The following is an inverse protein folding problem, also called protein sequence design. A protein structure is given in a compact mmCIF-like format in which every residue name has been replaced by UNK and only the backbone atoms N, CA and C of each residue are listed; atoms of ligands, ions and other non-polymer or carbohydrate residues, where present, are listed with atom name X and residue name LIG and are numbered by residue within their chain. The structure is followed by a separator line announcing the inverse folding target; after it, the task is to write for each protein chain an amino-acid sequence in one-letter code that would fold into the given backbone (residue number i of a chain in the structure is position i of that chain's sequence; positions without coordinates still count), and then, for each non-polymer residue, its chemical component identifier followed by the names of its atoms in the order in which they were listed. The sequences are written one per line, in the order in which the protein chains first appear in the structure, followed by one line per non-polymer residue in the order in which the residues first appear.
data_IF_241335204080
#
_entry.id   IF_241335204080
#
_cell.length_a   1.000
_cell.length_b   1.000
_cell.length_c   1.000
_cell.angle_alpha   90.00
_cell.angle_beta   90.00
_cell.angle_gamma   90.00
#
_symmetry.space_group_name_H-M   'P 1'
#
loop_
_entity.id
_entity.type
_entity.pdbx_description
1 polymer ?
#
# COMPACT_ATOMS: atom_id res chain seq x y z
N UNK A 1 -13.64 -2.89 -29.62
CA UNK A 1 -14.20 -1.94 -29.05
C UNK A 1 -15.74 -2.87 -28.88
N UNK A 2 -16.63 -2.66 -28.14
CA UNK A 2 -18.08 -3.54 -27.79
C UNK A 2 -18.87 -2.65 -28.72
N UNK A 3 -19.00 -2.77 -29.76
CA UNK A 3 -20.39 -1.47 -30.20
C UNK A 3 -21.53 -1.49 -29.96
N UNK A 4 -21.66 -1.88 -28.71
CA UNK A 4 -23.29 -2.42 -28.14
C UNK A 4 -23.16 -1.53 -26.80
N UNK A 5 -22.08 -1.21 -25.75
CA UNK A 5 -21.96 -0.65 -24.86
C UNK A 5 -20.83 0.79 -24.92
N UNK A 6 -22.08 1.29 -24.35
CA UNK A 6 -21.77 3.28 -24.39
C UNK A 6 -20.27 2.82 -23.21
N UNK A 7 -20.34 1.88 -22.15
CA UNK A 7 -19.52 1.92 -20.98
C UNK A 7 -17.88 1.70 -21.49
N UNK A 8 -17.10 2.83 -21.01
CA UNK A 8 -15.50 2.29 -21.10
C UNK A 8 -14.90 2.25 -19.53
N UNK A 9 -14.17 1.02 -19.56
CA UNK A 9 -13.17 1.02 -18.38
C UNK A 9 -11.69 1.62 -19.24
N UNK A 10 -10.98 2.70 -18.34
CA UNK A 10 -9.73 2.90 -18.54
C UNK A 10 -8.98 2.56 -17.40
N UNK A 11 -8.50 1.33 -17.34
CA UNK A 11 -7.11 0.52 -15.93
C UNK A 11 -5.85 1.27 -16.43
N UNK A 12 -5.57 1.94 -15.43
CA UNK A 12 -3.68 2.12 -15.11
C UNK A 12 -3.30 1.14 -14.05
N UNK A 13 -1.79 1.01 -14.64
CA UNK A 13 -0.87 0.19 -13.93
C UNK A 13 -0.18 1.00 -12.97
N UNK A 14 0.26 0.05 -12.01
CA UNK A 14 0.88 0.45 -11.01
C UNK A 14 2.18 0.16 -11.87
N UNK A 15 3.35 0.63 -10.62
CA UNK A 15 4.21 0.41 -10.93
C UNK A 15 5.70 -0.68 -11.13
N UNK A 16 6.22 -0.58 -11.71
CA UNK A 16 7.22 -1.79 -11.96
C UNK A 16 6.20 -2.65 -13.06
N UNK A 17 5.16 -2.47 -13.84
CA UNK A 17 4.91 -3.08 -14.50
C UNK A 17 5.49 -3.20 -16.16
N UNK A 18 5.80 -4.37 -16.42
CA UNK A 18 6.47 -4.30 -17.73
C UNK A 18 5.49 -3.84 -18.90
N UNK A 19 6.37 -3.13 -20.08
CA UNK A 19 5.30 -2.91 -21.38
C UNK A 19 4.60 -4.14 -22.01
N UNK A 20 3.84 -3.61 -22.78
CA UNK A 20 2.49 -4.80 -22.77
C UNK A 20 1.95 -5.20 -21.63
N UNK A 21 2.11 -5.11 -20.48
CA UNK A 21 1.46 -6.07 -19.24
C UNK A 21 0.93 -5.04 -18.65
N UNK A 22 -0.67 -5.42 -18.11
CA UNK A 22 -1.50 -4.41 -17.54
C UNK A 22 -2.01 -5.33 -16.44
N UNK A 23 -1.84 -4.00 -15.41
CA UNK A 23 -3.00 -4.60 -13.99
C UNK A 23 -4.66 -4.41 -14.37
N UNK A 24 -4.86 -5.32 -13.19
CA UNK A 24 -6.49 -5.75 -13.98
C UNK A 24 -6.82 -6.46 -15.48
N UNK A 25 -6.09 -6.95 -15.83
CA UNK A 25 -6.24 -7.25 -17.56
C UNK A 25 -7.47 -8.07 -17.33
N UNK A 26 -6.98 -9.42 -16.27
CA UNK A 26 -8.14 -10.72 -16.34
C UNK A 26 -9.16 -10.71 -15.93
N UNK A 27 -9.30 -9.17 -14.86
CA UNK A 27 -10.88 -8.80 -14.68
C UNK A 27 -11.53 -8.15 -15.67
N UNK A 28 -10.84 -7.08 -15.70
CA UNK A 28 -11.61 -5.92 -16.79
C UNK A 28 -11.71 -6.61 -18.20
N UNK A 29 -10.97 -7.48 -18.58
CA UNK A 29 -11.59 -8.21 -19.89
C UNK A 29 -12.78 -9.48 -19.82
N UNK A 30 -13.41 -9.24 -18.82
CA UNK A 30 -14.55 -10.06 -18.55
C UNK A 30 -16.04 -8.99 -18.57
N UNK A 31 -15.66 -7.77 -18.46
CA UNK A 31 -16.58 -6.85 -18.10
C UNK A 31 -17.21 -6.50 -20.22
N UNK A 32 -18.55 -6.37 -20.09
CA UNK A 32 -19.22 -5.96 -21.04
C UNK A 32 -18.86 -4.62 -21.59
N UNK A 33 -18.14 -4.10 -21.73
CA UNK A 33 -17.32 -2.77 -22.34
C UNK A 33 -16.69 -2.38 -23.23
N UNK A 34 -16.35 -1.12 -23.70
CA UNK A 34 -15.13 -1.01 -23.96
C UNK A 34 -13.85 -0.44 -22.84
N UNK A 35 -12.60 -1.11 -23.49
CA UNK A 35 -11.09 -1.03 -22.54
C UNK A 35 -10.43 0.17 -22.92
N UNK A 36 -9.20 0.64 -22.48
CA UNK A 36 -8.64 1.14 -22.37
C UNK A 36 -7.41 0.78 -21.45
N UNK A 37 -6.60 0.57 -21.92
CA UNK A 37 -5.00 -0.22 -20.26
C UNK A 37 -4.06 0.90 -20.80
N UNK A 38 -3.47 1.28 -19.50
CA UNK A 38 -2.59 2.31 -19.63
C UNK A 38 -1.48 2.09 -18.74
N UNK A 39 -0.28 1.91 -18.89
CA UNK A 39 0.66 2.08 -18.44
C UNK A 39 2.12 2.92 -18.16
N UNK A 40 2.43 3.13 -17.03
CA UNK A 40 3.49 4.05 -17.20
C UNK A 40 4.94 3.38 -16.55
N UNK A 41 5.10 2.70 -17.58
CA UNK A 41 6.82 1.98 -17.73
C UNK A 41 7.57 2.76 -16.80
N UNK A 42 7.79 4.24 -17.01
CA UNK A 42 9.18 4.97 -15.58
C UNK A 42 8.49 5.23 -15.14
N UNK A 43 7.31 4.44 -13.91
CA UNK A 43 7.20 5.00 -13.19
C UNK A 43 7.10 6.58 -12.50
N UNK A 44 6.52 7.29 -13.35
CA UNK A 44 6.14 8.75 -13.34
C UNK A 44 5.06 9.36 -12.78
N UNK A 45 4.18 8.18 -12.05
CA UNK A 45 3.22 8.67 -11.76
C UNK A 45 1.92 9.38 -12.66
N UNK A 46 2.20 9.14 -14.10
CA UNK A 46 0.98 9.64 -15.16
C UNK A 46 1.50 11.28 -15.24
N UNK A 47 2.05 11.89 -14.06
CA UNK A 47 2.38 13.37 -14.15
C UNK A 47 3.14 14.01 -15.31
N UNK A 48 3.73 13.08 -16.20
CA UNK A 48 4.38 13.54 -17.35
C UNK A 48 3.56 13.50 -18.75
N UNK A 49 2.38 12.46 -18.51
CA UNK A 49 1.35 11.83 -19.43
C UNK A 49 1.63 10.42 -19.92
N UNK A 50 0.84 10.26 -21.08
CA UNK A 50 0.96 8.99 -21.52
C UNK A 50 1.93 8.49 -22.32
N UNK A 51 3.05 7.59 -21.64
CA UNK A 51 4.04 6.66 -22.37
C UNK A 51 3.95 6.87 -24.03
N UNK A 52 4.61 7.75 -25.36
CA UNK A 52 4.00 7.73 -26.18
C UNK A 52 3.09 8.31 -26.80
N UNK A 53 2.22 9.40 -26.36
CA UNK A 53 1.31 10.10 -26.17
C UNK A 53 1.96 11.47 -25.92
N UNK A 54 2.35 12.03 -25.32
CA UNK A 54 3.11 13.27 -24.54
C UNK A 54 3.02 13.56 -22.95
N UNK A 55 2.65 14.85 -23.02
CA UNK A 55 2.20 15.73 -21.79
C UNK A 55 0.96 15.30 -21.03
N UNK A 56 0.50 15.54 -20.04
CA UNK A 56 -0.88 15.36 -19.68
C UNK A 56 -1.91 15.85 -20.58
N UNK A 57 -1.63 17.15 -20.96
CA UNK A 57 -2.62 17.59 -21.81
C UNK A 57 -2.81 16.98 -23.06
N UNK A 58 -1.51 16.74 -23.78
CA UNK A 58 -1.51 15.63 -24.94
C UNK A 58 -2.33 13.98 -24.53
N UNK A 59 -2.32 13.96 -23.87
CA UNK A 59 -2.68 12.47 -22.66
C UNK A 59 -4.54 13.11 -22.75
N UNK A 60 -4.65 13.92 -22.29
CA UNK A 60 -6.15 14.18 -21.80
C UNK A 60 -6.93 14.04 -23.10
N UNK A 61 -6.35 14.99 -24.46
CA UNK A 61 -6.97 15.28 -25.74
C UNK A 61 -6.99 14.11 -26.31
N UNK A 62 -5.64 13.21 -26.17
CA UNK A 62 -5.69 11.77 -26.88
C UNK A 62 -7.21 10.70 -26.18
N UNK A 63 -7.27 10.41 -24.87
CA UNK A 63 -8.44 10.05 -24.56
C UNK A 63 -9.61 10.77 -24.85
N UNK A 64 -9.76 12.10 -24.90
CA UNK A 64 -11.16 13.03 -24.88
C UNK A 64 -11.14 12.00 -26.64
N UNK A 65 -10.54 12.44 -27.41
CA UNK A 65 -10.72 12.03 -28.82
C UNK A 65 -10.86 10.44 -29.15
N UNK A 66 -11.02 9.75 -28.10
CA UNK A 66 -11.51 8.29 -27.81
C UNK A 66 -12.82 8.42 -27.50
N UNK A 67 -13.23 8.63 -26.30
CA UNK A 67 -14.21 8.75 -25.68
C UNK A 67 -15.05 9.05 -26.70
N UNK A 68 -15.03 10.42 -27.63
CA UNK A 68 -16.30 10.48 -28.23
C UNK A 68 -16.22 9.89 -29.62
N UNK A 69 -15.03 9.20 -30.00
CA UNK A 69 -15.18 8.39 -31.13
C UNK A 69 -15.98 6.94 -30.60
N UNK A 70 -15.43 6.46 -29.58
CA UNK A 70 -16.58 5.23 -28.76
C UNK A 70 -18.12 5.89 -28.32
N UNK A 71 -18.68 6.70 -28.43
CA UNK A 71 -19.38 7.31 -28.03
C UNK A 71 -20.12 7.03 -26.16
N UNK A 72 -18.82 7.55 -25.77
CA UNK A 72 -19.10 6.91 -24.14
C UNK A 72 -20.28 8.07 -23.64
N UNK A 73 -21.11 7.24 -22.76
CA UNK A 73 -21.94 7.82 -21.92
C UNK A 73 -21.06 7.37 -20.13
N UNK A 74 -20.39 6.54 -19.78
CA UNK A 74 -20.00 6.17 -19.02
C UNK A 74 -18.69 5.59 -18.70
N UNK A 75 -17.77 5.83 -17.94
CA UNK A 75 -16.34 5.80 -18.15
C UNK A 75 -15.87 5.43 -16.62
N UNK A 76 -15.21 4.54 -16.47
CA UNK A 76 -14.77 4.09 -15.30
C UNK A 76 -13.62 4.00 -15.40
N UNK A 77 -12.93 4.83 -14.19
CA UNK A 77 -11.49 4.79 -14.26
C UNK A 77 -10.84 4.09 -13.14
N UNK A 78 -10.36 3.07 -13.29
CA UNK A 78 -9.38 1.98 -12.24
C UNK A 78 -7.40 1.77 -12.21
N UNK A 79 -7.48 1.88 -11.01
CA UNK A 79 -5.49 1.84 -10.97
C UNK A 79 -5.46 1.63 -9.31
N UNK A 80 -4.46 0.73 -9.45
CA UNK A 80 -3.64 0.08 -7.94
C UNK A 80 -2.85 1.07 -7.64
N UNK A 81 -2.23 1.83 -6.32
CA UNK A 81 -1.35 2.74 -6.29
C UNK A 81 -0.66 3.77 -7.16
N UNK A 82 -0.02 3.52 -7.51
CA UNK A 82 0.52 5.01 -9.06
C UNK A 82 -0.92 4.60 -10.11
N UNK A 83 -1.03 3.79 -10.32
CA UNK A 83 -2.19 3.71 -11.08
C UNK A 83 -3.51 4.16 -10.65
N UNK A 84 -3.45 4.33 -9.59
CA UNK A 84 -5.14 4.80 -8.72
C UNK A 84 -4.42 6.16 -8.55
N UNK A 85 -3.41 6.88 -8.34
CA UNK A 85 -3.05 8.38 -8.95
C UNK A 85 -3.26 8.56 -10.70
N UNK A 86 -3.25 7.99 -11.16
CA UNK A 86 -3.37 8.52 -12.42
C UNK A 86 -4.60 8.28 -12.70
N UNK A 87 -5.53 7.17 -12.15
CA UNK A 87 -7.35 7.34 -12.37
C UNK A 87 -7.62 8.25 -12.11
N UNK A 88 -7.22 9.06 -10.44
CA UNK A 88 -8.48 10.06 -10.07
C UNK A 88 -7.15 11.69 -11.14
N UNK A 89 -6.68 11.39 -11.44
CA UNK A 89 -5.57 12.55 -12.03
C UNK A 89 -6.23 12.99 -13.62
N UNK A 90 -6.32 11.89 -14.48
CA UNK A 90 -7.21 11.70 -15.30
C UNK A 90 -8.95 12.25 -15.66
N UNK A 91 -9.23 11.02 -14.45
CA UNK A 91 -10.53 11.31 -14.43
C UNK A 91 -11.31 12.79 -13.91
N UNK A 92 -10.57 13.39 -13.27
CA UNK A 92 -10.62 14.78 -12.56
C UNK A 92 -10.85 15.58 -13.89
N UNK A 93 -9.70 15.75 -14.82
CA UNK A 93 -9.47 16.38 -15.46
C UNK A 93 -10.48 16.32 -17.02
N UNK A 94 -10.63 15.02 -17.07
CA UNK A 94 -11.60 14.45 -18.37
C UNK A 94 -13.26 14.78 -17.68
N UNK A 95 -13.24 14.60 -16.14
CA UNK A 95 -14.80 14.98 -16.20
C UNK A 95 -15.21 16.75 -15.83
N UNK A 96 -14.06 17.45 -15.78
CA UNK A 96 -14.19 18.91 -15.66
C UNK A 96 -14.41 19.27 -17.61
N UNK A 97 -13.48 18.34 -18.49
CA UNK A 97 -13.86 18.89 -19.85
C UNK A 97 -14.76 17.98 -20.43
N UNK A 98 -15.38 17.05 -19.98
CA UNK A 98 -16.58 16.06 -20.54
C UNK A 98 -17.36 16.27 -19.61
N UNK A 99 -18.08 17.33 -18.91
CA UNK A 99 -19.50 17.50 -17.85
C UNK A 99 -20.50 16.48 -18.30
N UNK A 100 -20.67 16.05 -19.31
CA UNK A 100 -21.71 15.47 -20.40
C UNK A 100 -21.88 13.61 -20.25
N UNK A 101 -20.64 13.41 -19.40
CA UNK A 101 -19.90 11.73 -19.22
C UNK A 101 -20.58 11.50 -17.83
N UNK A 102 -20.82 10.32 -17.54
CA UNK A 102 -20.65 9.86 -16.06
C UNK A 102 -19.03 9.53 -16.22
N UNK A 103 -18.29 9.93 -14.97
CA UNK A 103 -17.33 9.14 -14.59
C UNK A 103 -17.33 9.34 -13.07
N UNK A 104 -16.65 7.89 -13.10
CA UNK A 104 -16.65 7.33 -11.48
C UNK A 104 -14.92 6.61 -11.39
N UNK A 105 -14.33 7.06 -10.67
CA UNK A 105 -13.21 6.52 -9.97
C UNK A 105 -13.08 5.24 -9.40
N UNK A 106 -12.60 4.54 -9.41
CA UNK A 106 -11.94 3.17 -8.00
C UNK A 106 -10.76 3.25 -8.43
N UNK A 107 -10.05 3.42 -6.93
CA UNK A 107 -8.52 3.50 -7.00
C UNK A 107 -8.24 2.70 -5.77
N UNK A 108 -7.34 1.85 -5.30
CA UNK A 108 -6.67 0.95 -4.35
C UNK A 108 -5.27 1.50 -3.97
N UNK A 109 -5.37 2.18 -2.66
CA UNK A 109 -4.13 2.74 -2.30
C UNK A 109 -3.50 4.02 -3.15
N UNK A 110 -4.05 4.78 -4.01
CA UNK A 110 -3.32 5.68 -4.69
C UNK A 110 -2.79 7.08 -3.96
N UNK A 111 -1.96 7.74 -4.23
CA UNK A 111 -1.52 8.65 -3.82
C UNK A 111 -2.25 10.27 -4.07
N UNK A 112 -2.40 11.03 -3.33
CA UNK A 112 -3.66 12.47 -3.69
C UNK A 112 -2.63 13.43 -3.81
N UNK A 113 -1.06 13.30 -2.70
CA UNK A 113 -0.18 14.24 -2.64
C UNK A 113 1.41 13.65 -2.72
N UNK A 114 1.40 13.60 -3.69
CA UNK A 114 2.75 13.07 -4.03
C UNK A 114 4.10 13.70 -3.44
N UNK A 115 5.17 12.86 -3.48
CA UNK A 115 6.54 13.10 -2.50
C UNK A 115 6.40 13.75 -1.31
N UNK A 116 5.43 13.94 -0.47
CA UNK A 116 5.48 13.62 0.84
C UNK A 116 6.34 13.07 1.53
N UNK A 117 7.21 13.53 2.61
CA UNK A 117 8.20 12.12 3.55
C UNK A 117 8.00 11.13 3.84
N UNK A 118 8.46 9.67 3.11
CA UNK A 118 8.11 8.65 3.03
C UNK A 118 7.12 8.23 2.26
N UNK A 119 6.86 8.59 1.27
CA UNK A 119 5.82 8.82 0.10
C UNK A 119 6.30 7.48 -1.26
N UNK A 120 5.50 6.37 -1.21
CA UNK A 120 6.31 5.71 -2.23
C UNK A 120 6.54 6.81 -3.90
N UNK A 121 5.83 7.76 -4.32
CA UNK A 121 6.11 8.55 -5.58
C UNK A 121 7.57 9.20 -4.81
N UNK A 122 7.85 9.55 -3.61
CA UNK A 122 9.03 9.73 -3.25
C UNK A 122 10.67 8.90 -3.76
N UNK A 123 9.94 7.63 -3.64
CA UNK A 123 11.02 6.39 -3.30
C UNK A 123 11.07 5.99 -4.38
N UNK A 124 10.29 5.54 -5.70
CA UNK A 124 10.03 4.60 -6.56
C UNK A 124 9.75 5.13 -8.33
N UNK A 125 9.72 6.40 -8.05
CA UNK A 125 10.03 7.26 -9.43
C UNK A 125 10.90 7.40 -10.00
N UNK A 126 11.02 6.57 -11.12
CA UNK A 126 12.13 7.18 -12.21
C UNK A 126 11.68 8.80 -13.25
N UNK A 127 11.22 8.95 -12.67
CA UNK A 127 11.06 10.55 -13.94
C UNK A 127 11.33 11.36 -12.89
N UNK A 128 11.51 12.91 -12.93
CA UNK A 128 12.33 14.06 -12.30
C UNK A 128 10.81 14.11 -11.76
N UNK A 129 10.63 14.71 -10.51
CA UNK A 129 9.45 15.43 -10.01
C UNK A 129 8.82 16.44 -10.43
N UNK A 130 7.48 16.59 -10.64
CA UNK A 130 6.79 17.29 -11.50
C UNK A 130 5.66 17.94 -10.03
N UNK A 131 6.26 19.39 -9.73
CA UNK A 131 5.22 19.52 -8.80
C UNK A 131 4.16 20.59 -9.02
N UNK A 132 3.70 20.55 -10.69
CA UNK A 132 2.44 21.02 -10.82
C UNK A 132 1.29 20.18 -10.28
N UNK A 133 1.45 18.63 -10.75
CA UNK A 133 0.69 17.56 -10.36
C UNK A 133 0.97 16.85 -9.00
N UNK A 134 2.04 17.54 -8.08
CA UNK A 134 1.94 16.62 -6.74
C UNK A 134 0.98 16.80 -5.53
N UNK A 135 0.02 18.14 -5.79
CA UNK A 135 -1.02 17.84 -4.65
C UNK A 135 -2.58 17.57 -5.80
N UNK A 136 -3.06 16.67 -5.74
CA UNK A 136 -4.62 16.81 -6.82
C UNK A 136 -5.44 17.10 -6.02
N UNK A 137 -5.51 17.14 -4.50
CA UNK A 137 -6.58 17.27 -3.62
C UNK A 137 -7.65 18.65 -3.97
N UNK A 138 -7.02 19.36 -4.61
CA UNK A 138 -7.88 20.42 -4.93
C UNK A 138 -8.80 20.12 -5.92
N UNK A 139 -7.65 19.38 -7.66
CA UNK A 139 -7.99 19.47 -8.59
C UNK A 139 -9.71 18.06 -8.43
N UNK A 140 -9.48 17.03 -7.67
CA UNK A 140 -10.20 15.98 -7.48
C UNK A 140 -11.59 17.22 -6.66
N UNK A 141 -11.39 17.72 -6.07
CA UNK A 141 -12.59 18.45 -5.05
C UNK A 141 -13.11 18.78 -6.17
N UNK A 142 -12.95 20.08 -6.75
CA UNK A 142 -13.40 20.90 -7.64
C UNK A 142 -13.98 20.32 -9.34
N UNK A 143 -13.50 18.83 -9.34
CA UNK A 143 -13.98 17.92 -10.59
C UNK A 143 -15.18 17.32 -10.30
N UNK A 144 -15.63 17.63 -9.07
CA UNK A 144 -16.84 16.22 -8.52
C UNK A 144 -16.50 15.00 -9.35
N UNK A 145 -15.55 14.24 -9.62
CA UNK A 145 -15.61 12.88 -9.37
C UNK A 145 -15.68 12.45 -8.51
N UNK A 146 -16.81 11.39 -8.72
CA UNK A 146 -16.73 9.74 -7.96
C UNK A 146 -16.06 9.59 -7.47
N UNK A 147 -15.17 9.18 -6.57
CA UNK A 147 -13.58 8.63 -6.31
C UNK A 147 -14.71 7.91 -5.21
N UNK A 148 -14.42 6.23 -5.01
CA UNK A 148 -14.19 5.14 -4.38
C UNK A 148 -12.39 4.89 -3.94
N UNK A 149 -12.13 5.56 -2.69
CA UNK A 149 -10.75 4.95 -2.34
C UNK A 149 -10.58 4.02 -1.75
N UNK A 150 -10.13 2.93 -1.65
CA UNK A 150 -9.50 1.66 -1.19
C UNK A 150 -8.61 1.49 -0.44
N UNK A 151 -8.22 1.11 0.50
CA UNK A 151 -6.93 1.82 1.36
C UNK A 151 -6.73 0.35 2.44
N UNK A 152 -5.78 0.13 2.37
CA UNK A 152 -4.81 -1.03 3.75
C UNK A 152 -4.28 -0.06 4.74
N UNK A 153 -5.26 -0.63 6.02
CA UNK A 153 -4.90 0.05 7.56
C UNK A 153 -3.61 -0.63 7.96
N UNK A 154 -2.76 -1.55 7.44
CA UNK A 154 -1.36 -1.33 7.85
C UNK A 154 -0.39 -0.88 7.10
N UNK A 155 -0.82 0.05 6.36
CA UNK A 155 0.34 1.18 5.85
C UNK A 155 0.10 2.48 5.73
N UNK A 156 1.03 2.96 6.85
CA UNK A 156 0.99 4.52 7.30
C UNK A 156 1.01 5.45 6.37
N UNK A 157 1.25 5.50 4.89
CA UNK A 157 0.99 6.26 3.42
C UNK A 157 -0.55 6.43 3.39
N UNK A 158 -1.07 4.81 3.20
CA UNK A 158 -2.55 4.69 2.63
C UNK A 158 -3.52 5.63 3.87
N UNK A 159 -2.83 5.41 5.03
CA UNK A 159 -3.98 5.89 6.06
C UNK A 159 -3.56 7.39 6.08
N UNK A 160 -2.71 7.92 5.82
CA UNK A 160 -2.50 9.66 5.89
C UNK A 160 -2.68 9.92 4.30
N UNK A 161 -2.48 9.38 3.29
CA UNK A 161 -3.59 9.99 2.26
C UNK A 161 -4.92 9.86 2.08
N UNK A 162 -5.81 8.70 2.88
CA UNK A 162 -6.60 8.88 3.20
C UNK A 162 -7.21 10.34 4.25
N UNK A 163 -6.29 10.32 5.39
CA UNK A 163 -5.93 11.60 6.33
C UNK A 163 -6.30 13.02 5.47
N UNK A 164 -5.91 12.97 4.39
CA UNK A 164 -5.62 14.41 3.71
C UNK A 164 -6.80 14.74 3.29
N UNK A 165 -7.56 13.55 2.34
CA UNK A 165 -9.01 13.67 1.59
C UNK A 165 -10.44 13.33 2.43
N UNK A 166 -9.80 13.47 3.91
CA UNK A 166 -11.06 12.66 4.80
C UNK A 166 -12.07 14.39 4.91
N UNK A 167 -13.19 13.86 4.45
CA UNK A 167 -14.54 14.91 4.35
C UNK A 167 -14.74 15.62 3.13
N UNK A 168 -13.76 15.50 2.10
CA UNK A 168 -14.02 15.86 0.70
C UNK A 168 -15.43 15.13 0.15
N UNK A 169 -16.36 16.03 -0.25
CA UNK A 169 -17.47 15.31 -0.59
C UNK A 169 -18.06 14.28 -1.87
N UNK A 170 -16.86 14.47 -2.44
CA UNK A 170 -16.95 13.45 -3.59
C UNK A 170 -16.03 12.29 -3.35
N UNK A 171 -15.66 12.15 -2.42
CA UNK A 171 -14.41 10.57 -1.95
C UNK A 171 -15.31 10.40 -1.12
N UNK A 172 -15.58 8.97 -1.57
CA UNK A 172 -15.97 7.64 -0.36
C UNK A 172 -14.51 6.97 0.04
N UNK A 173 -14.58 6.65 1.15
CA UNK A 173 -12.70 5.96 2.10
C UNK A 173 -13.13 4.85 2.46
N UNK A 174 -12.89 3.74 1.99
CA UNK A 174 -12.87 2.64 2.50
C UNK A 174 -11.42 1.82 2.92
N UNK A 175 -11.26 1.88 4.35
CA UNK A 175 -10.41 1.30 4.85
C UNK A 175 -10.63 -0.57 5.10
N UNK A 176 -9.49 -1.14 4.85
CA UNK A 176 -9.58 -2.70 4.40
C UNK A 176 -8.99 -3.08 5.73
N UNK A 177 -9.36 -3.34 6.62
CA UNK A 177 -8.61 -4.23 8.22
C UNK A 177 -7.33 -5.37 8.07
N UNK A 178 -5.95 -4.96 8.88
CA UNK A 178 -4.92 -5.77 8.10
C UNK A 178 -4.45 -5.88 7.19
N UNK A 179 -4.75 -5.02 5.98
CA UNK A 179 -4.48 -4.69 4.17
C UNK A 179 -2.90 -4.38 4.45
N UNK A 180 -1.99 -4.37 3.87
CA UNK A 180 -1.19 -3.61 3.40
C UNK A 180 -1.38 -3.10 2.39
N UNK A 181 -0.39 -2.36 1.75
CA UNK A 181 -0.48 -1.69 0.32
C UNK A 181 -1.14 -1.64 -0.21
N UNK A 182 -0.68 -3.34 -0.93
CA UNK A 182 -1.04 -4.18 -2.15
C UNK A 182 -2.65 -4.63 -1.58
N UNK A 183 -3.66 -3.26 -1.75
CA UNK A 183 -5.00 -4.19 -1.27
C UNK A 183 -5.88 -4.70 -2.12
N UNK A 184 -5.56 -4.17 -3.16
CA UNK A 184 -5.89 -5.00 -4.41
C UNK A 184 -6.01 -6.36 -4.58
N UNK A 185 -4.52 -6.95 -4.37
CA UNK A 185 -4.11 -8.43 -4.10
C UNK A 185 -4.49 -8.93 -2.98
N UNK A 186 -4.11 -7.92 -1.63
CA UNK A 186 -5.65 -8.64 -0.52
C UNK A 186 -6.32 -8.83 -0.74
N UNK A 187 -7.20 -8.28 -1.33
CA UNK A 187 -8.69 -8.58 -1.58
C UNK A 187 -8.64 -9.43 -2.23
N UNK A 188 -7.89 -9.63 -3.44
CA UNK A 188 -8.18 -10.56 -4.34
C UNK A 188 -7.68 -11.95 -3.99
N UNK A 189 -7.13 -12.25 -2.77
CA UNK A 189 -7.47 -13.67 -1.99
C UNK A 189 -8.27 -14.04 -1.23
N UNK A 190 -9.29 -13.19 -0.59
CA UNK A 190 -10.33 -13.52 0.25
C UNK A 190 -11.83 -12.85 -0.45
N UNK A 191 -11.84 -12.18 -1.87
CA UNK A 191 -13.12 -11.82 -2.03
C UNK A 191 -13.16 -11.97 -3.87
N UNK A 192 -14.09 -12.56 -4.43
CA UNK A 192 -14.34 -12.46 -5.34
C UNK A 192 -14.16 -10.87 -6.10
N UNK A 193 -12.77 -10.83 -6.67
CA UNK A 193 -12.99 -8.87 -6.63
C UNK A 193 -13.46 -8.45 -8.24
N UNK A 194 -13.88 -9.89 -8.88
CA UNK A 194 -14.37 -9.47 -10.12
C UNK A 194 -15.69 -9.13 -10.03
N UNK A 195 -16.45 -9.63 -9.30
CA UNK A 195 -17.97 -9.73 -8.79
C UNK A 195 -18.20 -8.20 -7.83
N UNK A 196 -17.07 -8.18 -7.08
CA UNK A 196 -17.47 -6.46 -6.48
C UNK A 196 -17.33 -5.36 -7.39
N UNK A 197 -16.48 -5.71 -8.18
CA UNK A 197 -15.83 -4.05 -9.41
C UNK A 197 -17.10 -4.11 -10.43
N UNK A 198 -17.91 -5.51 -10.61
CA UNK A 198 -18.87 -5.75 -11.12
C UNK A 198 -20.37 -4.91 -10.70
N UNK A 199 -20.48 -4.86 -9.60
CA UNK A 199 -21.57 -4.21 -8.22
C UNK A 199 -21.35 -3.01 -8.24
N UNK A 200 -19.78 -2.36 -8.40
CA UNK A 200 -19.37 -1.17 -8.28
C UNK A 200 -19.85 -0.14 -9.31
N UNK A 201 -19.40 -1.18 -10.70
CA UNK A 201 -20.32 -0.81 -12.37
C UNK A 201 -22.01 -0.69 -12.27
N UNK A 202 -22.63 -1.30 -11.64
CA UNK A 202 -23.63 -1.39 -11.69
C UNK A 202 -24.93 -0.40 -10.42
N UNK A 203 -24.08 -0.34 -9.50
CA UNK A 203 -24.56 0.45 -8.49
C UNK A 203 -24.03 1.52 -7.46
N UNK A 204 -22.15 1.72 -8.36
CA UNK A 204 -21.70 3.09 -7.89
C UNK A 204 -20.85 2.44 -6.28
N UNK A 205 -21.48 1.30 -5.81
CA UNK A 205 -20.58 0.94 -4.06
C UNK A 205 -20.09 0.14 -4.20
N UNK A 206 -18.81 0.29 -4.05
CA UNK A 206 -17.91 -0.71 -3.39
C UNK A 206 -17.72 -0.87 -2.30
N UNK A 207 -18.37 -2.63 -1.89
CA UNK A 207 -18.39 -3.14 -1.00
C UNK A 207 -17.68 -4.08 -0.19
N UNK A 208 -16.89 -4.23 1.04
CA UNK A 208 -16.20 -5.27 1.41
C UNK A 208 -16.47 -5.20 3.08
N UNK A 209 -16.55 -6.71 3.46
CA UNK A 209 -17.19 -7.04 4.65
C UNK A 209 -16.48 -6.89 5.55
N UNK A 210 -14.43 -6.55 5.50
CA UNK A 210 -13.66 -6.16 6.12
C UNK A 210 -13.13 -4.60 6.46
N UNK A 211 -14.31 -3.52 6.38
CA UNK A 211 -14.20 -1.89 6.54
C UNK A 211 -14.20 -1.66 7.75
N UNK A 212 -12.95 -0.91 8.18
CA UNK A 212 -13.01 -0.70 9.41
C UNK A 212 -13.98 1.08 9.05
N UNK A 213 -14.50 1.62 10.89
CA UNK A 213 -15.13 2.95 10.46
C UNK A 213 -14.36 4.01 10.35
N UNK A 214 -14.26 4.37 9.17
CA UNK A 214 -13.50 5.79 8.78
C UNK A 214 -13.62 7.01 9.05
N UNK A 215 -14.00 7.03 9.65
CA UNK A 215 -14.80 8.56 10.44
C UNK A 215 -13.51 9.10 11.32
N UNK A 216 -13.07 7.65 12.08
CA UNK A 216 -12.28 7.58 13.29
C UNK A 216 -10.98 8.22 12.98
N UNK A 217 -10.29 7.85 11.35
CA UNK A 217 -9.78 7.44 11.25
C UNK A 217 -8.74 9.21 11.19
N UNK A 218 -9.52 9.88 10.67
CA UNK A 218 -9.05 11.65 10.42
C UNK A 218 -8.08 11.89 11.42
N UNK A 219 -8.44 12.21 12.87
CA UNK A 219 -7.45 12.39 13.42
C UNK A 219 -6.08 11.67 13.51
N UNK A 220 -6.52 10.18 13.75
CA UNK A 220 -5.93 9.06 14.36
C UNK A 220 -4.48 9.10 12.84
N UNK A 221 -4.97 9.15 11.72
CA UNK A 221 -3.78 8.95 10.79
C UNK A 221 -2.82 9.77 10.81
N UNK A 222 -3.43 11.39 10.83
CA UNK A 222 -2.17 12.14 11.28
C UNK A 222 -0.97 12.01 12.66
N UNK A 223 -1.97 11.33 13.35
CA UNK A 223 -1.29 11.37 14.86
C UNK A 223 0.23 9.81 14.46
N UNK A 224 -0.48 9.10 13.67
CA UNK A 224 0.25 8.02 13.77
C UNK A 224 1.12 8.28 12.22
N UNK A 225 1.03 8.91 11.38
CA UNK A 225 1.93 9.65 10.47
C UNK A 225 3.06 10.26 11.03
N UNK A 226 2.65 11.21 11.62
CA UNK A 226 3.28 12.42 12.49
C UNK A 226 4.62 11.49 13.77
N UNK A 227 3.84 10.51 14.24
CA UNK A 227 4.51 9.92 15.55
C UNK A 227 5.68 9.12 14.70
N UNK A 228 5.30 8.29 13.21
CA UNK A 228 6.34 8.22 12.80
C UNK A 228 7.32 8.67 12.07
N UNK A 229 6.98 9.87 11.58
CA UNK A 229 7.96 10.67 11.17
C UNK A 229 9.16 11.29 12.76
N UNK A 230 8.54 11.39 13.51
CA UNK A 230 8.66 11.44 14.91
C UNK A 230 10.59 10.57 14.98
N UNK A 231 9.91 9.68 15.10
CA UNK A 231 10.87 8.39 15.23
C UNK A 231 11.73 8.39 14.35
N UNK A 232 11.62 8.58 13.10
CA UNK A 232 12.53 8.95 11.70
C UNK A 232 13.71 9.42 12.11
N UNK A 233 12.80 10.70 12.77
CA UNK A 233 14.23 12.11 13.18
C UNK A 233 14.66 12.01 14.40
N UNK A 234 14.78 10.51 15.22
CA UNK A 234 15.14 9.74 16.58
C UNK A 234 14.76 11.11 17.76
N UNK A 235 13.35 11.19 17.08
CA UNK A 235 12.55 12.05 18.43
C UNK A 235 11.83 11.07 19.25
N UNK A 236 11.74 9.70 19.96
CA UNK A 236 11.26 9.01 20.43
C UNK A 236 9.97 9.75 21.36
N UNK A 237 10.75 10.43 22.20
CA UNK A 237 9.83 10.55 23.24
C UNK A 237 8.22 11.52 22.70
N UNK A 238 8.49 12.85 21.45
CA UNK A 238 7.78 13.04 20.74
C UNK A 238 6.98 11.99 20.22
N UNK A 239 7.33 10.96 19.41
CA UNK A 239 7.09 9.59 18.83
C UNK A 239 5.83 9.03 19.86
N UNK A 240 6.17 8.84 20.84
CA UNK A 240 5.82 8.18 21.91
C UNK A 240 3.96 9.36 22.54
N UNK A 241 4.01 10.75 22.23
CA UNK A 241 3.10 11.11 22.88
C UNK A 241 2.05 11.45 21.69
N UNK A 242 2.31 11.24 20.24
CA UNK A 242 1.59 11.29 19.23
C UNK A 242 0.83 9.98 19.51
N UNK A 243 1.65 8.54 19.17
CA UNK A 243 1.27 7.18 19.25
C UNK A 243 0.35 6.74 20.45
N UNK A 244 0.64 7.36 21.64
CA UNK A 244 -0.53 7.30 22.78
C UNK A 244 -1.93 8.18 22.23
N UNK A 245 -1.82 9.19 21.93
CA UNK A 245 -3.02 9.65 21.41
C UNK A 245 -3.28 9.22 20.46
N UNK A 246 -2.91 8.22 19.24
CA UNK A 246 -3.62 7.63 18.53
C UNK A 246 -4.49 6.46 18.96
N UNK A 247 -3.57 5.81 20.31
CA UNK A 247 -4.33 4.49 20.33
C UNK A 247 -5.62 5.01 21.20
N UNK A 248 -5.63 6.40 21.64
CA UNK A 248 -6.87 6.62 22.48
C UNK A 248 -8.19 7.30 21.66
N UNK A 249 -7.76 7.68 20.41
CA UNK A 249 -8.50 7.54 19.09
C UNK A 249 -9.33 6.32 18.61
N UNK A 250 -8.29 4.94 18.52
CA UNK A 250 -8.45 3.69 17.83
C UNK A 250 -7.59 2.77 18.63
N UNK A 251 -7.90 2.04 19.77
CA UNK A 251 -7.02 1.50 20.89
C UNK A 251 -6.72 0.43 19.93
N UNK A 252 -7.97 -0.62 19.35
CA UNK A 252 -7.93 -2.09 18.53
C UNK A 252 -7.00 -1.33 17.34
N UNK A 253 -6.32 -0.90 16.30
CA UNK A 253 -5.30 -0.39 15.62
C UNK A 253 -3.80 -1.12 15.64
N UNK A 254 -3.44 -2.49 15.01
CA UNK A 254 -2.38 -3.27 15.05
C UNK A 254 -1.45 -2.46 14.76
N UNK A 255 -1.13 -1.76 13.83
CA UNK A 255 -0.04 -0.69 13.40
C UNK A 255 0.62 -0.04 14.55
N UNK A 256 -1.02 0.99 14.79
CA UNK A 256 -0.19 2.10 16.03
C UNK A 256 -0.01 1.46 17.12
N UNK A 257 -0.42 0.00 17.65
CA UNK A 257 0.45 -0.45 18.65
C UNK A 257 1.83 -0.99 18.64
N UNK A 258 2.15 -1.70 17.14
CA UNK A 258 3.47 -1.77 17.20
C UNK A 258 4.68 -0.50 16.99
N UNK A 259 3.93 0.62 16.03
CA UNK A 259 4.88 1.99 16.11
C UNK A 259 5.05 2.43 17.38
N UNK A 260 4.17 1.99 18.93
CA UNK A 260 4.72 2.15 19.95
C UNK A 260 5.50 1.69 20.54
N UNK A 261 5.01 0.56 20.22
CA UNK A 261 6.40 -0.56 20.61
C UNK A 261 7.69 -0.38 20.19
N UNK A 262 7.84 -0.07 18.84
CA UNK A 262 8.94 0.12 18.58
C UNK A 262 9.78 2.07 19.21
N UNK A 263 8.94 2.81 18.83
CA UNK A 263 9.33 4.06 19.71
C UNK A 263 9.73 3.63 21.46
N UNK A 264 9.47 2.77 21.70
CA UNK A 264 9.80 2.37 23.15
C UNK A 264 10.69 1.91 23.26
N UNK A 265 11.12 0.66 22.47
CA UNK A 265 12.59 0.28 22.46
C UNK A 265 14.09 1.04 22.03
N UNK A 266 13.37 2.51 21.27
CA UNK A 266 14.27 3.60 20.93
C UNK A 266 14.60 3.99 22.37
N UNK A 267 14.07 3.62 23.54
CA UNK A 267 14.34 4.67 24.66
C UNK A 267 14.98 3.32 25.33
N UNK A 268 14.92 1.98 25.32
CA UNK A 268 15.29 1.21 25.95
C UNK A 268 14.32 0.62 26.94
N UNK A 269 13.08 1.27 26.70
CA UNK A 269 11.85 0.45 27.59
C UNK A 269 11.57 -0.91 26.93
N UNK A 270 12.31 -1.84 27.41
CA UNK A 270 11.77 -3.34 26.33
C UNK A 270 10.50 -4.53 26.86
N UNK A 271 10.25 -3.78 28.40
CA UNK A 271 8.99 -4.53 29.07
C UNK A 271 7.96 -3.83 28.25
N UNK A 272 7.86 -2.10 28.24
CA UNK A 272 6.52 -1.63 27.73
C UNK A 272 6.45 -2.25 26.51
N UNK A 273 7.30 -1.82 25.58
CA UNK A 273 7.68 -2.67 24.08
C UNK A 273 7.39 -3.83 23.47
N UNK A 274 7.58 -5.05 24.36
CA UNK A 274 6.74 -6.19 24.28
C UNK A 274 5.65 -6.04 24.46
N UNK A 275 4.90 -5.73 25.68
CA UNK A 275 3.70 -5.93 25.78
C UNK A 275 2.64 -5.30 24.23
N UNK A 276 3.40 -3.94 23.81
CA UNK A 276 2.77 -3.33 22.74
C UNK A 276 3.29 -4.41 21.18
N UNK A 277 3.93 -4.88 21.45
CA UNK A 277 4.32 -5.82 20.23
C UNK A 277 3.01 -7.03 20.49
N UNK A 278 3.17 -7.45 21.50
CA UNK A 278 2.14 -8.56 22.09
C UNK A 278 1.02 -8.42 21.24
N UNK A 279 -0.12 -7.06 21.78
CA UNK A 279 -0.89 -6.31 21.81
C UNK A 279 -1.22 -6.31 19.93
N UNK A 280 -0.17 -6.01 19.09
CA UNK A 280 -0.25 -5.54 18.09
C UNK A 280 -0.62 -6.81 17.20
N UNK A 281 0.09 -8.39 17.90
CA UNK A 281 0.16 -9.42 16.98
C UNK A 281 -1.15 -9.90 17.46
N UNK A 282 -1.85 -9.72 18.92
CA UNK A 282 -2.79 -10.39 18.43
C UNK A 282 -3.90 -9.56 17.90
N UNK A 283 -4.01 -8.30 17.68
CA UNK A 283 -5.30 -7.47 16.97
C UNK A 283 -4.57 -7.93 15.25
N UNK A 284 -3.70 -8.14 14.97
CA UNK A 284 -3.31 -8.43 13.88
C UNK A 284 -1.94 -9.66 13.63
N UNK A 285 -2.43 -11.14 13.57
CA UNK A 285 -1.37 -12.38 13.63
C UNK A 285 -0.41 -12.07 12.44
N UNK A 286 -0.45 -11.91 11.63
CA UNK A 286 0.23 -11.38 10.06
C UNK A 286 0.86 -10.49 9.95
N UNK A 287 1.09 -9.73 11.18
CA UNK A 287 2.30 -8.44 11.48
C UNK A 287 3.50 -8.97 11.07
N UNK A 288 4.82 -8.94 10.24
CA UNK A 288 5.56 -10.00 10.24
C UNK A 288 6.53 -8.85 11.60
N UNK A 289 6.10 -7.80 10.84
CA UNK A 289 7.36 -6.83 11.94
C UNK A 289 7.38 -7.00 13.01
N UNK A 290 6.14 -6.86 13.93
CA UNK A 290 5.54 -7.31 15.07
C UNK A 290 6.49 -8.60 16.09
N UNK A 291 6.02 -9.26 15.32
CA UNK A 291 6.79 -10.85 15.46
C UNK A 291 8.38 -10.99 15.40
N UNK A 292 8.79 -10.25 14.53
CA UNK A 292 10.55 -10.42 14.31
C UNK A 292 10.96 -9.26 15.78
N UNK A 293 10.03 -8.49 16.32
CA UNK A 293 10.68 -7.13 17.49
C UNK A 293 10.39 -8.00 18.57
N UNK A 294 9.56 -9.16 18.74
CA UNK A 294 8.87 -9.88 19.62
C UNK A 294 9.89 -11.38 20.10
N UNK A 295 10.50 -12.01 18.72
CA UNK A 295 11.34 -12.57 18.82
C UNK A 295 13.12 -12.27 19.36
N UNK A 296 13.14 -10.47 18.74
CA UNK A 296 14.51 -10.07 19.09
C UNK A 296 14.53 -9.51 20.77
N UNK A 297 13.50 -9.36 21.63
CA UNK A 297 13.28 -9.59 22.36
C UNK A 297 13.13 -10.53 23.30
N UNK A 298 12.30 -11.65 22.81
CA UNK A 298 12.72 -12.71 23.59
C UNK A 298 14.20 -13.28 23.59
N UNK A 299 14.62 -13.31 22.46
CA UNK A 299 16.37 -14.07 22.06
C UNK A 299 17.20 -13.05 22.96
N UNK A 300 17.13 -11.74 23.24
CA UNK A 300 17.87 -11.03 24.22
C UNK A 300 17.68 -11.68 25.44
N UNK A 301 16.39 -11.80 26.05
CA UNK A 301 15.69 -12.33 27.99
C UNK A 301 15.93 -13.98 27.69
N UNK A 302 17.06 -14.65 26.67
CA UNK A 302 17.11 -15.86 26.75
C UNK A 302 16.31 -16.86 26.40
N UNK A 303 14.96 -16.84 26.22
CA UNK A 303 13.89 -17.61 26.02
C UNK A 303 14.07 -17.65 24.21
N UNK A 304 14.95 -18.47 23.97
CA UNK A 304 15.23 -19.00 22.61
C UNK A 304 14.29 -19.93 22.07
N UNK A 305 13.20 -20.55 22.68
CA UNK A 305 11.78 -21.29 22.07
C UNK A 305 11.32 -20.37 21.45
N UNK A 306 10.72 -19.24 22.16
CA UNK A 306 9.63 -18.02 22.04
C UNK A 306 10.44 -17.43 20.85
N UNK A 307 11.39 -16.79 20.72
CA UNK A 307 12.24 -16.17 19.45
C UNK A 307 12.12 -16.87 18.79
N UNK A 308 12.78 -18.01 18.49
CA UNK A 308 12.33 -19.35 17.27
C UNK A 308 10.73 -19.41 16.65
N UNK A 309 10.07 -19.39 17.39
CA UNK A 309 8.57 -19.50 17.07
C UNK A 309 8.21 -18.04 16.64
N UNK A 310 8.68 -17.19 16.81
CA UNK A 310 8.16 -15.67 16.80
C UNK A 310 9.19 -15.61 15.23
N UNK A 311 10.73 -15.79 15.32
CA UNK A 311 10.88 -15.63 14.12
C UNK A 311 10.52 -16.27 12.73
N UNK A 312 10.12 -17.31 13.19
CA UNK A 312 9.16 -18.65 12.15
C UNK A 312 7.97 -17.75 11.81
N UNK A 313 7.04 -17.56 12.61
CA UNK A 313 5.74 -16.62 12.27
C UNK A 313 6.36 -15.33 11.23
N UNK A 314 7.49 -14.77 11.70
CA UNK A 314 7.53 -13.19 10.97
C UNK A 314 8.06 -13.60 9.73
N UNK A 315 8.88 -15.19 9.42
CA UNK A 315 8.41 -15.61 7.94
C UNK A 315 7.41 -15.99 7.46
N UNK A 316 6.86 -16.64 8.13
CA UNK A 316 5.59 -17.27 7.38
C UNK A 316 4.58 -16.13 6.89
N UNK A 317 4.49 -15.06 7.66
CA UNK A 317 3.91 -13.71 7.10
C UNK A 317 4.65 -12.97 6.12
N UNK A 318 5.49 -12.94 5.95
CA UNK A 318 6.58 -12.56 5.14
C UNK A 318 8.08 -13.00 4.89
N UNK A 319 7.80 -13.90 3.96
CA UNK A 319 8.97 -14.89 3.53
C UNK A 319 9.99 -14.39 2.93
N UNK A 320 10.45 -13.43 2.54
CA UNK A 320 11.21 -11.90 2.44
C UNK A 320 12.07 -11.24 3.29
N UNK A 321 11.24 -11.71 4.44
CA UNK A 321 11.88 -10.81 5.62
C UNK A 321 13.38 -10.80 6.23
N UNK A 322 14.40 -10.59 5.05
CA UNK A 322 15.99 -11.06 5.27
C UNK A 322 16.78 -10.81 6.74
N UNK A 323 16.31 -9.92 7.73
CA UNK A 323 16.48 -9.63 9.18
C UNK A 323 15.72 -11.16 10.19
N UNK A 324 14.85 -11.14 9.50
CA UNK A 324 14.43 -12.66 10.64
C UNK A 324 14.90 -13.40 9.97
N UNK A 325 15.14 -14.43 8.25
CA UNK A 325 16.21 -14.94 8.35
C UNK A 325 17.41 -15.15 8.53
N UNK A 326 18.11 -14.04 8.90
CA UNK A 326 19.54 -13.96 9.43
C UNK A 326 19.43 -14.59 10.88
N UNK A 327 18.63 -13.69 11.24
CA UNK A 327 18.10 -13.71 12.89
C UNK A 327 18.26 -14.91 13.42
N UNK A 328 17.08 -15.81 12.96
CA UNK A 328 17.15 -17.43 13.22
C UNK A 328 18.06 -18.34 12.13
N UNK A 329 18.87 -18.06 11.48
CA UNK A 329 20.14 -18.62 10.83
C UNK A 329 20.96 -18.84 12.43
N UNK A 330 21.23 -17.58 12.64
CA UNK A 330 22.13 -16.77 14.06
C UNK A 330 21.51 -17.40 15.05
N UNK A 331 20.52 -17.66 15.24
CA UNK A 331 20.12 -18.71 16.25
C UNK A 331 19.88 -20.19 16.73
N UNK A 332 20.07 -20.55 15.08
CA UNK A 332 20.22 -21.84 15.18
C UNK A 332 22.01 -22.56 15.07
N UNK A 333 22.73 -21.55 14.55
CA UNK A 333 24.21 -21.66 14.83
C UNK A 333 24.49 -21.65 16.02
N UNK A 334 24.10 -20.88 16.98
CA UNK A 334 23.87 -20.47 18.42
C UNK A 334 23.85 -21.52 19.57
N UNK A 335 22.37 -22.39 18.59
CA UNK A 335 21.97 -23.53 19.71
C UNK A 335 22.84 -25.05 18.88
N UNK A 336 23.51 -25.31 17.92
CA UNK A 336 24.27 -25.98 17.21
C UNK A 336 23.12 -27.04 16.02
N UNK A 337 22.21 -26.06 15.56
CA UNK A 337 21.17 -26.93 14.44
C UNK A 337 22.00 -25.98 13.42
N UNK A 338 22.90 -26.89 13.15
CA UNK A 338 23.59 -26.27 11.97
C UNK A 338 22.88 -26.24 10.50
N UNK A 339 21.96 -27.84 10.16
CA UNK A 339 21.27 -27.84 9.20
C UNK A 339 20.23 -26.81 8.69
N UNK A 340 19.52 -26.71 9.78
CA UNK A 340 18.47 -25.43 9.70
C UNK A 340 19.31 -23.62 9.52
N UNK A 341 20.55 -23.74 10.58
CA UNK A 341 21.16 -22.67 10.23
C UNK A 341 21.47 -22.47 8.75
N UNK A 342 21.80 -23.22 7.83
CA UNK A 342 22.08 -23.79 6.52
C UNK A 342 20.82 -23.06 5.19
N UNK A 343 19.93 -23.74 5.98
CA UNK A 343 18.47 -23.40 5.55
C UNK A 343 18.15 -22.11 5.00
N UNK A 344 18.24 -21.57 6.74
CA UNK A 344 17.75 -19.77 6.41
C UNK A 344 18.68 -19.43 5.52
N UNK A 345 20.03 -19.44 5.98
CA UNK A 345 21.11 -18.96 4.86
C UNK A 345 20.76 -18.99 3.63
N UNK A 346 20.48 -20.01 2.76
CA UNK A 346 20.29 -20.20 1.64
C UNK A 346 19.33 -19.38 1.06
N UNK A 347 18.08 -19.78 1.96
CA UNK A 347 17.16 -19.01 1.61
C UNK A 347 17.15 -16.91 1.75
N UNK A 348 17.76 -16.67 1.84
CA UNK A 348 18.62 -15.43 2.26
C UNK A 348 19.41 -15.13 1.11
N UNK A 349 20.15 -15.83 -0.01
CA UNK A 349 20.81 -16.06 -0.69
C UNK A 349 20.48 -16.10 -1.63
N UNK A 350 19.35 -16.63 -1.78
CA UNK A 350 17.87 -16.67 -3.36
C UNK A 350 17.56 -15.82 -3.14
N UNK A 351 17.17 -14.80 -2.43
CA UNK A 351 16.52 -13.48 -2.21
C UNK A 351 17.93 -12.02 -2.75
N UNK A 352 18.82 -12.74 -1.98
CA UNK A 352 20.07 -11.79 -2.05
C UNK A 352 21.48 -12.48 -2.14
N UNK A 353 22.21 -12.90 -3.67
CA UNK A 353 23.09 -13.46 -3.58
C UNK A 353 24.35 -13.33 -2.94
N UNK A 354 24.64 -11.97 -3.01
CA UNK A 354 25.47 -11.05 -2.30
C UNK A 354 25.81 -10.37 -0.68
N UNK A 355 24.76 -11.18 0.08
CA UNK A 355 24.20 -11.03 1.18
C UNK A 355 25.59 -11.86 2.63
N UNK A 356 26.08 -10.53 2.94
CA UNK A 356 27.56 -10.75 3.23
C UNK A 356 27.22 -11.81 4.92
N UNK A 357 26.36 -11.46 5.55
CA UNK A 357 25.86 -12.54 6.73
C UNK A 357 25.57 -13.55 6.37
N UNK A 358 25.18 -14.03 5.71
CA UNK A 358 24.27 -15.45 4.95
C UNK A 358 25.74 -16.12 4.18
N UNK A 359 25.97 -15.56 3.73
CA UNK A 359 28.07 -16.15 3.17
C UNK A 359 28.71 -16.44 4.42
N UNK A 360 28.29 -15.71 5.17
CA UNK A 360 29.50 -15.60 6.43
C UNK A 360 29.11 -16.70 7.69
N UNK A 361 27.98 -16.81 7.55
CA UNK A 361 27.15 -17.69 8.51
C UNK A 361 27.73 -19.36 7.73
N UNK A 362 27.07 -19.29 6.71
CA UNK A 362 27.61 -20.55 5.54
C UNK A 362 28.63 -20.84 5.36
N UNK A 363 30.42 -20.01 5.51
CA UNK A 363 31.37 -20.45 5.72
C UNK A 363 32.18 -20.69 7.01
N UNK A 364 31.44 -20.45 7.96
CA UNK A 364 31.65 -21.00 9.41
C UNK A 364 30.75 -22.25 9.35
N UNK A 365 29.85 -22.55 9.27
CA UNK A 365 29.33 -23.59 9.12
C UNK A 365 29.65 -24.95 8.51
N UNK A 366 30.55 -24.69 7.26
CA UNK A 366 30.92 -25.81 6.56
C UNK A 366 32.58 -25.72 5.81
N UNK A 367 32.83 -25.30 6.83
CA UNK A 367 34.55 -25.46 7.54
C UNK A 367 35.16 -26.29 8.26
#
# INVERSE_FOLDING_TARGET
PNHKSKMVYIAFSSVDIPRGAFMFWKIINRMDASKIFINDEHNGWYVHGIPGVGDVNKSIDFLFNILNMLKAEEVILIGPSMGGYGAMLYGAILKMKMPWIQFRCLSFGGEFHLYIKEARSGKLSKKPRNPYYADIRCLVSSSELDIVQVYGDDDINDIYQAHLVHGIKNIDLISVRNSPHAVSTYLGKKIDLTKAIKNYESYGKFEVESASNVSQFKEHGALLYFGHLMMLDNNAKEAIKKLEKAITIIPDHALTQHKLGLALLMLKKEKEALLHQELAINLNPDLAHAHFHIAMLSEMNGDIKKAEYHYKECIRSDERHIRALISLSLLYEKVKEYELALDCSYKVLAYSEGNKMALDIVRRITK
#
